data_IF_096985369660
#
_entry.id   IF_096985369660
#
_cell.length_a   1.000
_cell.length_b   1.000
_cell.length_c   1.000
_cell.angle_alpha   90.00
_cell.angle_beta   90.00
_cell.angle_gamma   90.00
#
_symmetry.space_group_name_H-M   'P 1'
#
loop_
_entity.id
_entity.type
_entity.pdbx_description
1 polymer ?
#
# COMPACT_ATOMS: atom_id res chain seq x y z
N UNK A 1 22.71 -0.44 0.50
CA UNK A 1 21.68 -0.92 0.94
C UNK A 1 21.08 0.52 1.33
N UNK A 2 21.16 1.37 1.48
CA UNK A 2 20.50 2.90 2.01
C UNK A 2 20.20 3.65 0.40
N UNK A 3 21.15 3.43 -0.62
CA UNK A 3 20.85 4.17 -1.81
C UNK A 3 19.78 4.01 -2.80
N UNK A 4 19.13 2.64 -2.97
CA UNK A 4 18.14 2.04 -3.39
C UNK A 4 16.90 2.50 -2.40
N UNK A 5 17.19 2.42 -0.75
CA UNK A 5 15.70 2.89 -0.56
C UNK A 5 15.40 4.40 -0.54
N UNK A 6 16.61 5.46 -1.08
CA UNK A 6 16.66 6.53 -0.99
C UNK A 6 16.39 6.67 -2.69
N UNK A 7 16.63 6.23 -3.30
CA UNK A 7 16.20 6.00 -4.97
C UNK A 7 14.64 5.67 -4.82
N UNK A 8 13.90 4.63 -4.68
CA UNK A 8 13.06 4.16 -4.64
C UNK A 8 12.37 5.50 -3.70
N UNK A 9 12.26 6.18 -2.68
CA UNK A 9 11.53 7.06 -1.85
C UNK A 9 11.64 8.64 -3.14
N UNK A 10 12.43 8.50 -3.33
CA UNK A 10 12.96 9.44 -4.46
C UNK A 10 11.52 9.57 -6.16
N UNK A 11 11.61 7.88 -6.19
CA UNK A 11 11.05 7.65 -7.49
C UNK A 11 9.17 8.03 -7.03
N UNK A 12 9.04 7.62 -5.83
CA UNK A 12 7.59 7.62 -4.99
C UNK A 12 7.50 9.26 -5.05
N UNK A 13 7.99 9.73 -4.67
CA UNK A 13 7.92 11.24 -4.30
C UNK A 13 7.54 11.73 -5.71
N UNK A 14 8.68 11.86 -6.70
CA UNK A 14 8.60 12.35 -7.94
C UNK A 14 6.91 11.93 -8.59
N UNK A 15 6.58 11.13 -8.43
CA UNK A 15 4.80 10.16 -8.90
C UNK A 15 4.18 10.55 -7.76
N UNK A 16 4.15 11.02 -7.06
CA UNK A 16 3.05 12.07 -5.96
C UNK A 16 3.08 13.25 -6.68
N UNK A 17 4.18 13.78 -6.87
CA UNK A 17 4.35 15.37 -7.26
C UNK A 17 3.91 15.69 -8.51
N UNK A 18 3.91 14.77 -9.93
CA UNK A 18 2.81 14.81 -11.04
C UNK A 18 1.56 14.35 -10.65
N UNK A 19 0.97 13.76 -9.38
CA UNK A 19 -0.20 13.29 -9.30
C UNK A 19 -0.94 12.23 -10.21
N UNK A 20 0.32 11.36 -10.52
CA UNK A 20 0.45 10.18 -11.75
C UNK A 20 -0.53 9.03 -10.72
N UNK A 21 -1.38 8.25 -11.13
CA UNK A 21 -2.55 7.63 -10.65
C UNK A 21 -1.52 6.68 -9.22
N UNK A 22 -0.69 6.01 -10.05
CA UNK A 22 0.12 5.68 -9.05
C UNK A 22 0.64 6.07 -7.84
N UNK A 23 1.00 7.62 -8.26
CA UNK A 23 1.65 8.40 -6.71
C UNK A 23 0.34 8.81 -6.03
N UNK A 24 -0.77 8.76 -6.56
CA UNK A 24 -2.17 8.93 -5.60
C UNK A 24 -2.20 7.90 -5.15
N UNK A 25 -2.43 6.49 -5.24
CA UNK A 25 -2.26 5.10 -4.60
C UNK A 25 -1.63 5.11 -3.93
N UNK A 26 -0.20 5.30 -3.67
CA UNK A 26 1.17 5.46 -3.14
C UNK A 26 0.65 6.46 -1.74
N UNK A 27 0.03 7.38 -2.08
CA UNK A 27 -0.20 8.14 -1.18
C UNK A 27 -1.59 7.83 0.09
N UNK A 28 -2.26 7.65 -0.63
CA UNK A 28 -3.26 6.86 0.14
C UNK A 28 -3.13 5.48 0.99
N UNK A 29 -1.82 5.11 0.69
CA UNK A 29 -1.63 3.76 1.02
C UNK A 29 -2.05 2.20 0.20
N UNK A 30 -2.70 2.41 -0.75
CA UNK A 30 -3.15 1.21 -1.76
C UNK A 30 -2.62 0.60 -2.76
N UNK A 31 -2.44 -0.75 -3.03
CA UNK A 31 -2.03 -1.71 -4.16
C UNK A 31 -2.24 -1.01 -5.24
N UNK A 32 -1.17 -0.91 -5.90
CA UNK A 32 -0.50 0.00 -7.08
C UNK A 32 -0.95 -0.44 -8.75
N UNK A 33 -0.98 -1.80 -8.20
CA UNK A 33 -1.07 -2.66 -9.63
C UNK A 33 -2.62 -3.31 -10.02
N UNK A 34 -3.43 -2.29 -9.89
CA UNK A 34 -4.84 -2.90 -10.23
C UNK A 34 -5.36 -3.88 -9.14
N UNK A 35 -4.89 -4.41 -8.34
CA UNK A 35 -5.32 -5.46 -7.59
C UNK A 35 -6.98 -5.14 -6.72
N UNK A 36 -7.96 -5.78 -6.59
CA UNK A 36 -8.95 -5.33 -6.10
C UNK A 36 -9.00 -5.30 -4.66
N UNK A 37 -9.66 -4.36 -4.24
CA UNK A 37 -9.44 -3.84 -2.50
C UNK A 37 -10.80 -4.11 -1.59
N UNK A 38 -11.80 -4.29 -2.51
CA UNK A 38 -13.11 -5.19 -1.43
C UNK A 38 -12.83 -6.03 -0.65
N UNK A 39 -11.91 -7.24 -1.24
CA UNK A 39 -12.38 -8.67 -0.30
C UNK A 39 -10.53 -8.14 0.08
N UNK A 40 -9.16 -7.91 -0.45
CA UNK A 40 -7.69 -8.48 -0.51
C UNK A 40 -7.35 -7.23 0.63
N UNK A 41 -6.43 -7.25 1.03
CA UNK A 41 -5.65 -6.36 1.97
C UNK A 41 -6.29 -5.88 3.16
N UNK A 42 -7.47 -5.99 3.77
CA UNK A 42 -8.44 -6.48 4.85
C UNK A 42 -7.49 -7.06 5.80
N UNK A 43 -6.91 -6.49 6.51
CA UNK A 43 -5.70 -7.15 7.97
C UNK A 43 -6.82 -6.09 9.31
N UNK A 44 -6.86 -7.34 9.92
CA UNK A 44 -7.17 -6.80 11.59
C UNK A 44 -8.77 -7.98 11.92
N UNK A 45 -9.09 -7.70 12.80
CA UNK A 45 -10.41 -8.72 13.46
C UNK A 45 -11.14 -9.10 12.11
N UNK A 46 -11.49 -10.33 12.02
CA UNK A 46 -12.60 -10.74 11.42
C UNK A 46 -14.10 -10.60 12.14
N UNK A 47 -14.80 -9.69 11.69
CA UNK A 47 -16.82 -9.39 12.61
C UNK A 47 -17.00 -10.98 12.55
N UNK A 48 -16.92 -11.70 14.33
CA UNK A 48 -18.11 -12.58 13.83
C UNK A 48 -16.95 -14.49 14.06
N UNK A 49 -15.78 -13.92 14.32
CA UNK A 49 -14.86 -15.04 14.04
C UNK A 49 -13.68 -14.77 15.59
N UNK A 50 -13.80 -15.38 16.81
CA UNK A 50 -13.05 -15.68 17.70
C UNK A 50 -11.78 -16.94 17.18
N UNK A 51 -10.97 -16.83 17.02
CA UNK A 51 -9.92 -17.64 16.68
C UNK A 51 -9.54 -18.18 18.69
N UNK A 52 -9.70 -19.63 19.37
CA UNK A 52 -8.94 -20.06 20.05
C UNK A 52 -7.46 -19.49 20.16
N UNK A 53 -6.60 -18.62 20.66
CA UNK A 53 -5.73 -18.68 20.97
C UNK A 53 -4.78 -19.74 21.55
N UNK A 54 -4.29 -20.50 20.87
CA UNK A 54 -3.04 -21.84 21.06
C UNK A 54 -2.33 -21.38 21.84
#
# INVERSE_FOLDING_TARGET
GSDLDFAHKSDIERLKRIRAWRGIRHALGLKVRGQHTRTTGRRGATVGVSRKKS
#
